data_IF_799010975023
#
_entry.id   IF_799010975023
#
_cell.length_a   1.000
_cell.length_b   1.000
_cell.length_c   1.000
_cell.angle_alpha   90.00
_cell.angle_beta   90.00
_cell.angle_gamma   90.00
#
_symmetry.space_group_name_H-M   'P 1'
#
loop_
_entity.id
_entity.type
_entity.pdbx_description
1 polymer ?
#
# COMPACT_ATOMS: atom_id res chain seq x y z
N UNK A 1 -22.94 -3.30 9.21
CA UNK A 1 -23.91 -3.34 8.15
C UNK A 1 -24.76 -4.59 8.77
N UNK A 2 -23.63 -5.99 8.87
CA UNK A 2 -24.57 -6.78 9.60
C UNK A 2 -24.94 -7.10 10.94
N UNK A 3 -24.43 -5.84 12.00
CA UNK A 3 -24.60 -5.82 13.46
C UNK A 3 -26.22 -5.17 13.10
N UNK A 4 -26.66 -4.72 11.99
CA UNK A 4 -27.93 -3.42 11.70
C UNK A 4 -28.53 -4.76 10.88
N UNK A 5 -28.54 -5.59 10.45
CA UNK A 5 -29.54 -6.28 9.82
C UNK A 5 -29.42 -5.55 8.18
N UNK A 6 -28.36 -4.77 8.14
CA UNK A 6 -28.54 -3.97 6.73
C UNK A 6 -28.00 -4.86 5.43
N UNK A 7 -28.52 -5.23 4.56
CA UNK A 7 -27.89 -5.26 3.23
C UNK A 7 -27.41 -4.74 2.84
N UNK A 8 -26.01 -4.96 2.01
CA UNK A 8 -25.32 -3.78 1.34
C UNK A 8 -26.18 -3.68 -0.01
N UNK A 9 -27.40 -4.40 -0.56
CA UNK A 9 -27.69 -4.19 -1.63
C UNK A 9 -28.68 -3.36 -1.49
N UNK A 10 -29.33 -3.15 -0.08
CA UNK A 10 -30.24 -2.29 0.11
C UNK A 10 -29.77 -0.76 -0.07
N UNK A 11 -28.25 -0.60 -0.09
CA UNK A 11 -27.62 0.70 -0.10
C UNK A 11 -27.68 1.50 -1.39
N UNK A 12 -27.46 0.17 -2.55
CA UNK A 12 -28.06 0.59 -3.82
C UNK A 12 -26.52 1.25 -4.38
N UNK A 13 -25.32 1.28 -3.54
CA UNK A 13 -23.63 1.50 -3.80
C UNK A 13 -23.44 0.89 -4.98
N UNK A 14 -22.68 0.69 -5.91
CA UNK A 14 -21.99 0.25 -6.96
C UNK A 14 -20.63 0.61 -6.68
N UNK A 15 -19.91 1.46 -6.77
CA UNK A 15 -18.61 1.70 -6.28
C UNK A 15 -18.19 2.21 -5.50
N UNK A 16 -17.05 1.97 -4.89
CA UNK A 16 -16.25 2.34 -3.58
C UNK A 16 -15.14 2.95 -4.29
N UNK A 17 -14.65 4.05 -3.97
CA UNK A 17 -13.30 4.64 -4.14
C UNK A 17 -12.75 4.89 -2.80
N UNK A 18 -11.41 4.52 -2.69
CA UNK A 18 -10.75 3.90 -1.25
C UNK A 18 -9.32 4.54 -1.37
N UNK A 19 -8.63 5.08 -0.04
CA UNK A 19 -7.48 5.79 -0.14
C UNK A 19 -7.67 6.66 1.17
N UNK A 20 -6.16 6.87 1.47
CA UNK A 20 -6.38 7.77 2.92
C UNK A 20 -5.33 6.96 3.51
N UNK A 21 -5.86 5.64 3.75
CA UNK A 21 -4.68 4.29 3.79
C UNK A 21 -4.64 3.52 3.13
N UNK A 22 -3.16 2.71 3.08
CA UNK A 22 -3.39 1.66 2.09
C UNK A 22 -4.15 0.25 2.61
N UNK A 23 -4.33 -0.74 1.19
CA UNK A 23 -4.69 -2.21 1.45
C UNK A 23 -5.64 -2.36 0.18
N UNK A 24 -6.18 -1.61 -0.48
CA UNK A 24 -6.46 -1.57 -1.79
C UNK A 24 -5.80 -2.65 -2.99
N UNK A 25 -4.88 -2.16 -3.02
CA UNK A 25 -3.86 -2.52 -3.71
C UNK A 25 -3.59 -4.11 -3.10
N UNK A 26 -3.66 -4.11 -2.29
CA UNK A 26 -3.46 -5.92 -1.94
C UNK A 26 -4.79 -6.66 -2.28
N UNK A 27 -4.97 -7.49 -3.17
CA UNK A 27 -6.27 -8.65 -3.49
C UNK A 27 -7.03 -9.16 -2.40
N UNK A 28 -6.60 -9.57 -1.57
CA UNK A 28 -7.63 -10.04 -0.51
C UNK A 28 -7.72 -9.20 0.40
N UNK A 29 -7.36 -8.10 0.38
CA UNK A 29 -8.18 -6.49 1.73
C UNK A 29 -9.16 -6.51 0.02
N UNK A 30 -9.08 -6.20 -1.19
CA UNK A 30 -9.79 -5.68 -2.17
C UNK A 30 -11.45 -6.94 -2.02
N UNK A 31 -11.02 -7.83 -2.42
CA UNK A 31 -12.02 -9.17 -2.40
C UNK A 31 -13.08 -9.06 -1.17
N UNK A 32 -11.98 -9.16 -0.06
CA UNK A 32 -13.27 -8.83 1.42
C UNK A 32 -13.69 -7.23 1.24
N UNK A 33 -13.81 -5.85 0.57
CA UNK A 33 -14.38 -5.17 0.41
C UNK A 33 -15.45 -5.53 0.04
N UNK A 34 -14.44 -5.98 -1.77
CA UNK A 34 -16.16 -5.92 -2.66
C UNK A 34 -16.88 -6.95 -2.44
N UNK A 35 -16.93 -7.75 -2.14
CA UNK A 35 -17.82 -9.04 -1.00
C UNK A 35 -18.48 -8.85 -0.48
N UNK A 36 -17.71 -7.83 0.55
CA UNK A 36 -18.47 -7.41 1.75
C UNK A 36 -19.69 -6.49 1.66
N UNK A 37 -19.20 -5.45 0.83
CA UNK A 37 -20.23 -4.04 0.25
C UNK A 37 -21.02 -4.63 -0.92
N UNK A 38 -20.89 -5.59 -1.40
CA UNK A 38 -21.39 -5.80 -3.12
C UNK A 38 -21.07 -4.34 -4.06
N UNK A 39 -19.97 -4.22 -4.10
CA UNK A 39 -19.28 -3.12 -5.00
C UNK A 39 -18.21 -3.53 -5.65
N UNK A 40 -17.75 -2.57 -6.68
CA UNK A 40 -16.26 -2.32 -7.28
C UNK A 40 -15.71 -1.28 -6.53
N UNK A 41 -14.40 -1.90 -5.81
CA UNK A 41 -13.55 -1.14 -5.63
C UNK A 41 -12.62 -0.63 -6.12
N UNK A 42 -12.13 0.89 -5.97
CA UNK A 42 -11.09 1.22 -6.74
C UNK A 42 -10.09 1.90 -5.67
N UNK A 43 -8.70 1.95 -5.90
CA UNK A 43 -8.03 3.13 -4.99
C UNK A 43 -7.85 4.11 -5.55
N UNK A 44 -7.72 4.83 -5.13
CA UNK A 44 -6.71 6.48 -5.43
C UNK A 44 -5.82 6.39 -4.49
N UNK A 45 -5.09 7.96 -4.58
CA UNK A 45 -3.78 8.31 -3.61
C UNK A 45 -4.23 10.12 -3.86
N UNK A 46 -3.52 10.16 -2.49
CA UNK A 46 -3.67 12.14 -2.36
C UNK A 46 -3.10 12.37 -1.50
N UNK A 47 -2.97 13.67 -1.08
CA UNK A 47 -2.15 14.38 0.08
C UNK A 47 -2.45 15.71 0.36
N UNK A 48 -3.00 15.68 1.64
CA UNK A 48 -3.17 17.45 1.75
C UNK A 48 -2.52 18.20 1.18
N UNK A 49 -1.18 18.25 1.33
CA UNK A 49 -0.93 19.37 0.65
C UNK A 49 -0.52 19.35 -0.70
N UNK A 50 -0.69 18.44 -1.25
CA UNK A 50 -0.23 18.23 -2.94
C UNK A 50 -1.95 18.44 -3.67
N UNK A 51 -2.85 18.09 -3.23
CA UNK A 51 -4.23 17.57 -3.73
C UNK A 51 -4.88 15.91 -3.36
N UNK A 52 -6.75 15.88 -3.20
CA UNK A 52 -7.03 15.19 -2.82
C UNK A 52 -7.22 13.79 -3.27
N UNK A 53 -7.14 14.09 -4.26
CA UNK A 53 -6.87 12.77 -5.55
C UNK A 53 -5.94 13.24 -6.75
N UNK A 54 -4.76 12.76 -6.83
CA UNK A 54 -3.78 13.27 -8.10
C UNK A 54 -3.41 11.83 -8.82
N UNK A 55 -3.65 10.44 -7.97
CA UNK A 55 -3.58 9.23 -8.56
C UNK A 55 -4.36 8.58 -8.35
N UNK A 56 -5.29 7.67 -9.54
CA UNK A 56 -6.35 6.59 -9.42
C UNK A 56 -6.34 5.55 -10.69
N UNK A 57 -7.17 4.46 -9.82
CA UNK A 57 -7.26 3.48 -10.39
C UNK A 57 -7.93 2.98 -12.01
N UNK A 58 -8.05 3.02 -12.53
CA UNK A 58 -8.88 2.35 -13.66
C UNK A 58 -9.65 0.71 -13.93
N UNK A 59 -10.61 0.96 -14.71
CA UNK A 59 -11.19 -0.10 -14.64
C UNK A 59 -9.98 -1.48 -15.16
N UNK A 60 -8.90 -1.62 -15.40
CA UNK A 60 -8.25 -2.51 -15.25
C UNK A 60 -7.74 -3.02 -14.01
N UNK A 61 -8.13 -2.01 -13.19
CA UNK A 61 -6.97 -2.24 -11.34
C UNK A 61 -5.87 -2.61 -11.84
N UNK A 62 -4.44 -2.17 -12.54
CA UNK A 62 -3.67 -2.29 -12.53
C UNK A 62 -2.26 -0.98 -12.50
N UNK A 63 -2.71 -0.44 -11.49
CA UNK A 63 -1.94 0.37 -10.63
C UNK A 63 -2.33 1.79 -10.82
N UNK A 64 -2.28 2.90 -10.43
CA UNK A 64 -2.71 4.51 -10.14
C UNK A 64 -2.13 5.18 -11.37
N UNK A 65 -2.81 5.50 -12.00
CA UNK A 65 -2.58 6.71 -13.03
C UNK A 65 -2.29 7.65 -12.25
N UNK A 66 -1.66 8.71 -12.63
CA UNK A 66 -0.90 9.95 -12.20
C UNK A 66 -1.48 10.99 -12.92
N UNK A 67 -2.00 12.10 -12.40
CA UNK A 67 -2.35 13.07 -13.15
C UNK A 67 -1.37 14.30 -13.58
N UNK A 68 -0.59 13.63 -14.65
CA UNK A 68 0.51 13.87 -15.54
C UNK A 68 0.32 15.44 -16.14
N UNK A 69 -1.09 15.81 -16.59
CA UNK A 69 -0.90 16.91 -17.14
C UNK A 69 -1.37 18.43 -15.62
N UNK A 70 -1.37 17.76 -14.42
CA UNK A 70 -1.39 18.82 -12.90
C UNK A 70 0.44 18.70 -12.39
N UNK A 71 0.68 17.17 -12.99
CA UNK A 71 1.61 16.82 -11.77
C UNK A 71 3.13 16.59 -12.51
N UNK A 72 4.23 17.21 -12.13
CA UNK A 72 5.40 16.33 -12.87
C UNK A 72 5.65 15.62 -11.51
N UNK A 73 5.73 14.20 -12.18
CA UNK A 73 5.96 12.74 -10.92
C UNK A 73 7.61 12.40 -11.33
N UNK A 74 8.14 12.01 -10.23
CA UNK A 74 9.35 11.73 -9.86
C UNK A 74 9.38 10.63 -8.48
N UNK A 75 10.40 9.42 -9.40
CA UNK A 75 10.99 8.71 -8.21
C UNK A 75 12.14 8.18 -7.94
N UNK A 76 12.86 8.82 -6.57
CA UNK A 76 13.77 9.15 -6.36
C UNK A 76 14.66 8.21 -5.51
N UNK A 77 15.39 7.47 -5.61
CA UNK A 77 16.32 6.83 -4.35
C UNK A 77 16.80 7.40 -3.25
N UNK A 78 16.29 7.22 -2.26
CA UNK A 78 16.45 7.90 -1.25
C UNK A 78 17.88 7.77 -0.84
N UNK A 79 18.77 6.48 -1.18
CA UNK A 79 20.15 7.35 -0.72
C UNK A 79 21.01 7.61 -1.52
N UNK A 80 20.91 7.83 -2.81
CA UNK A 80 21.68 8.37 -3.97
C UNK A 80 21.38 9.72 -4.28
N UNK A 81 19.37 10.08 -3.69
CA UNK A 81 19.14 11.11 -4.78
C UNK A 81 18.60 11.30 -6.42
N UNK A 82 19.18 10.30 -7.05
CA UNK A 82 19.01 9.75 -8.03
C UNK A 82 18.14 9.63 -8.31
N UNK A 83 17.32 9.87 -9.90
CA UNK A 83 15.77 9.14 -10.37
C UNK A 83 16.16 7.95 -10.65
N UNK A 84 15.24 7.03 -10.17
CA UNK A 84 15.04 5.78 -10.34
C UNK A 84 14.85 5.71 -11.65
N UNK A 85 14.94 4.23 -11.83
CA UNK A 85 14.73 3.49 -13.43
C UNK A 85 13.38 3.55 -13.37
N UNK A 86 13.03 2.93 -14.62
CA UNK A 86 11.44 2.88 -14.94
C UNK A 86 11.26 1.04 -13.85
N UNK A 87 10.02 1.42 -13.28
CA UNK A 87 9.77 0.04 -12.67
C UNK A 87 10.72 -0.66 -11.03
N UNK A 88 11.84 0.64 -10.79
CA UNK A 88 12.71 0.57 -9.42
C UNK A 88 11.70 1.03 -8.36
N UNK A 89 11.87 0.56 -7.00
CA UNK A 89 11.36 1.51 -6.29
C UNK A 89 11.92 2.94 -5.91
N UNK A 90 11.06 3.77 -5.23
CA UNK A 90 11.64 4.88 -4.96
C UNK A 90 10.98 5.80 -4.03
N UNK A 91 11.16 7.08 -3.44
CA UNK A 91 10.64 7.79 -3.25
C UNK A 91 10.02 8.98 -4.02
N UNK A 92 8.33 8.82 -3.75
CA UNK A 92 7.67 9.57 -4.66
C UNK A 92 7.80 11.36 -4.64
N UNK A 93 8.43 12.16 -5.31
CA UNK A 93 8.75 13.23 -5.49
C UNK A 93 7.61 13.85 -6.64
N UNK A 94 7.00 14.87 -6.13
CA UNK A 94 6.01 15.43 -6.65
C UNK A 94 6.01 17.38 -6.78
N UNK A 95 5.82 17.44 -8.22
CA UNK A 95 5.93 19.02 -8.63
C UNK A 95 4.64 19.20 -8.92
N UNK A 96 3.97 20.45 -8.71
CA UNK A 96 2.55 21.14 -9.18
C UNK A 96 3.21 21.45 -10.66
N UNK A 97 1.78 21.61 -11.89
CA UNK A 97 2.61 22.36 -12.87
C UNK A 97 1.32 23.52 -12.74
N UNK A 98 0.41 23.56 -12.27
CA UNK A 98 -0.94 24.50 -12.20
C UNK A 98 -1.61 25.17 -11.03
N UNK A 99 -1.10 24.83 -9.89
CA UNK A 99 -0.80 25.66 -8.99
C UNK A 99 -0.02 27.11 -8.34
N UNK A 100 -1.16 27.89 -8.63
CA UNK A 100 -0.15 29.28 -8.06
C UNK A 100 -0.52 29.30 -6.68
N UNK A 101 -1.31 29.02 -5.73
CA UNK A 101 -1.11 29.55 -4.54
C UNK A 101 -0.41 28.25 -3.63
N UNK A 102 0.89 28.38 -2.81
CA UNK A 102 1.37 27.10 -2.17
C UNK A 102 1.89 26.07 -3.28
N UNK A 103 2.60 26.56 -4.53
CA UNK A 103 2.88 25.21 -5.24
C UNK A 103 4.10 24.68 -4.26
N UNK A 104 3.70 23.09 -4.78
CA UNK A 104 4.94 22.07 -4.17
C UNK A 104 5.68 22.62 -5.19
N UNK A 105 7.08 22.33 -5.03
CA UNK A 105 8.28 22.03 -6.13
C UNK A 105 9.29 21.19 -5.91
N UNK A 106 8.99 19.56 -6.34
CA UNK A 106 10.14 19.03 -5.67
C UNK A 106 9.61 17.78 -4.34
N UNK A 107 8.39 17.93 -3.69
CA UNK A 107 8.06 17.70 -2.73
C UNK A 107 8.08 16.22 -2.67
N UNK A 108 8.88 16.31 -1.27
CA UNK A 108 9.67 14.81 -0.88
C UNK A 108 7.96 14.79 0.04
N UNK A 109 7.54 12.86 -0.76
CA UNK A 109 6.35 12.34 0.27
C UNK A 109 6.69 12.15 1.21
N UNK A 110 8.12 10.92 1.28
CA UNK A 110 8.25 9.57 1.72
C UNK A 110 7.21 8.75 1.97
N UNK A 111 6.40 8.56 0.73
CA UNK A 111 5.53 7.31 -0.16
C UNK A 111 6.65 6.75 -1.09
N UNK A 112 6.52 5.34 -1.00
CA UNK A 112 7.49 4.72 -1.57
C UNK A 112 6.30 4.49 -2.74
N UNK A 113 7.25 4.25 -4.28
CA UNK A 113 6.09 4.09 -5.35
C UNK A 113 7.03 3.46 -6.54
N UNK A 114 6.76 2.90 -7.35
CA UNK A 114 7.11 2.80 -9.02
C UNK A 114 6.40 3.10 -9.67
N UNK A 115 7.15 3.89 -10.92
CA UNK A 115 7.06 4.38 -12.01
C UNK A 115 6.69 3.13 -13.52
N UNK A 116 5.56 3.35 -14.34
CA UNK A 116 5.20 2.85 -15.01
C UNK A 116 5.25 3.31 -16.41
N UNK A 117 5.55 3.87 -17.22
CA UNK A 117 5.26 4.43 -18.62
C UNK A 117 4.21 4.02 -19.70
N UNK A 118 4.64 2.28 -19.65
CA UNK A 118 3.66 1.57 -20.12
C UNK A 118 2.60 2.08 -20.93
N UNK A 119 1.77 2.50 -21.60
CA UNK A 119 0.19 1.92 -21.93
C UNK A 119 -0.72 0.95 -20.99
N UNK A 120 -1.52 1.15 -20.62
CA UNK A 120 -2.13 0.70 -20.23
C UNK A 120 -3.53 -0.01 -21.03
N UNK A 121 -3.95 -0.98 -20.55
CA UNK A 121 -5.03 -1.62 -21.57
C UNK A 121 -6.47 -0.70 -21.55
N UNK A 122 -6.84 0.28 -20.93
CA UNK A 122 -7.40 0.92 -20.80
C UNK A 122 -7.65 2.56 -21.30
N UNK A 123 -6.64 2.48 -22.42
CA UNK A 123 -6.37 3.35 -23.46
C UNK A 123 -5.58 4.70 -22.58
N UNK A 124 -5.44 5.09 -21.40
CA UNK A 124 -4.99 6.10 -20.81
C UNK A 124 -3.52 5.78 -20.78
N UNK A 125 -2.93 7.09 -21.43
CA UNK A 125 -1.54 7.45 -21.97
C UNK A 125 -1.24 7.96 -20.58
N UNK A 126 -0.92 8.38 -19.85
CA UNK A 126 -0.60 8.56 -18.07
C UNK A 126 0.30 7.63 -17.88
N UNK A 127 1.13 7.42 -17.47
CA UNK A 127 2.36 7.18 -16.55
C UNK A 127 1.16 6.38 -15.15
N UNK A 128 1.51 5.33 -14.61
CA UNK A 128 0.97 4.29 -13.28
C UNK A 128 1.71 4.24 -12.19
N UNK A 129 1.48 4.47 -10.92
CA UNK A 129 2.53 3.91 -10.14
C UNK A 129 1.54 2.15 -9.80
N UNK A 130 2.92 0.96 -10.22
CA UNK A 130 2.75 -0.49 -10.04
C UNK A 130 2.45 -0.78 -8.93
N UNK A 131 1.54 -1.15 -8.36
CA UNK A 131 0.91 -1.63 -6.95
C UNK A 131 0.64 -0.69 -6.05
N UNK A 132 0.43 0.67 -6.70
CA UNK A 132 0.13 1.51 -5.48
C UNK A 132 0.85 2.11 -4.71
N UNK A 133 0.60 2.43 -4.11
CA UNK A 133 1.70 3.02 -2.77
C UNK A 133 2.18 1.95 -2.17
N UNK A 134 3.56 1.44 -2.21
CA UNK A 134 4.37 0.61 -1.50
C UNK A 134 4.89 0.50 -0.09
N UNK A 135 4.43 1.61 0.78
CA UNK A 135 4.75 1.85 2.02
C UNK A 135 5.70 3.26 1.92
N UNK A 136 5.88 3.37 2.99
CA UNK A 136 6.83 4.94 3.65
C UNK A 136 8.18 4.90 3.54
N UNK A 137 8.88 5.43 3.22
CA UNK A 137 10.68 5.27 3.58
C UNK A 137 11.20 5.39 5.11
N UNK A 138 10.33 6.39 5.56
CA UNK A 138 10.55 6.88 7.33
C UNK A 138 9.68 5.72 8.10
N UNK A 139 9.23 4.42 7.59
CA UNK A 139 8.68 3.30 8.23
C UNK A 139 9.39 2.16 7.64
N UNK A 140 10.66 2.53 6.95
CA UNK A 140 11.50 1.44 7.01
C UNK A 140 12.02 1.11 8.01
N UNK A 141 12.30 -0.82 8.09
CA UNK A 141 12.56 -1.63 9.23
C UNK A 141 14.22 -2.53 8.24
N UNK A 142 15.05 -2.14 9.11
CA UNK A 142 16.56 -2.34 8.92
C UNK A 142 16.52 -3.72 9.95
N UNK A 143 16.23 -5.22 9.14
CA UNK A 143 17.18 -6.16 10.59
C UNK A 143 18.24 -6.97 9.48
N UNK A 144 19.14 -7.31 10.58
CA UNK A 144 20.37 -8.00 9.95
C UNK A 144 21.07 -7.81 8.37
N UNK A 145 20.59 -6.60 7.83
CA UNK A 145 21.10 -5.89 6.86
C UNK A 145 19.83 -5.96 5.49
N UNK A 146 18.74 -6.55 6.00
CA UNK A 146 17.39 -6.88 4.78
C UNK A 146 16.74 -5.49 5.25
N UNK A 147 15.95 -4.86 4.55
CA UNK A 147 15.43 -3.87 4.28
C UNK A 147 13.84 -4.35 3.76
N UNK A 148 12.88 -4.10 4.63
CA UNK A 148 11.69 -4.42 4.70
C UNK A 148 10.53 -3.44 5.14
N UNK A 149 9.50 -3.39 4.66
CA UNK A 149 8.47 -2.77 4.85
C UNK A 149 7.05 -3.15 5.89
N UNK A 150 6.68 -2.84 6.45
CA UNK A 150 5.46 -2.89 7.51
C UNK A 150 4.63 -3.83 6.52
N UNK A 151 3.97 -2.82 5.47
CA UNK A 151 3.10 -3.43 4.49
C UNK A 151 3.22 -4.35 3.49
N UNK A 152 4.41 -4.94 3.60
CA UNK A 152 5.04 -6.40 2.83
C UNK A 152 4.47 -7.47 4.05
N UNK A 153 4.86 -6.93 5.44
CA UNK A 153 4.10 -8.25 6.07
C UNK A 153 2.81 -8.41 6.23
N UNK A 154 2.18 -6.75 6.23
CA UNK A 154 0.82 -6.43 6.40
C UNK A 154 0.13 -7.98 5.11
N UNK A 155 0.96 -7.67 3.94
CA UNK A 155 0.50 -8.68 2.73
C UNK A 155 0.12 -9.80 3.04
N UNK A 156 1.12 -10.07 3.77
CA UNK A 156 1.29 -11.50 4.24
C UNK A 156 0.30 -11.92 4.96
N UNK A 157 0.57 -11.40 6.71
CA UNK A 157 -0.47 -11.37 7.34
C UNK A 157 -2.31 -11.55 7.31
N UNK A 158 -2.35 -10.88 6.37
CA UNK A 158 -3.98 -10.46 5.26
C UNK A 158 -4.01 -11.77 4.14
N UNK A 159 -3.34 -12.00 4.16
CA UNK A 159 -3.29 -13.62 2.96
C UNK A 159 -3.96 -14.80 3.94
N UNK A 160 -3.74 -14.96 5.22
CA UNK A 160 -4.29 -16.07 6.38
C UNK A 160 -5.41 -15.50 7.39
N UNK A 161 -6.67 -16.29 6.55
CA UNK A 161 -7.93 -16.70 6.78
C UNK A 161 -8.15 -16.60 8.25
N UNK A 162 -7.32 -17.59 9.08
CA UNK A 162 -7.06 -17.55 10.05
C UNK A 162 -6.38 -16.60 11.14
N UNK A 163 -5.70 -15.66 10.42
CA UNK A 163 -5.38 -14.58 11.34
C UNK A 163 -6.47 -13.35 11.24
N UNK A 164 -6.35 -12.60 12.27
CA UNK A 164 -6.94 -10.81 12.13
C UNK A 164 -6.51 -9.96 11.42
N UNK A 165 -7.06 -9.02 11.41
CA UNK A 165 -6.30 -7.86 10.45
C UNK A 165 -4.93 -7.04 11.39
N UNK A 166 -4.72 -7.21 12.68
CA UNK A 166 -3.82 -6.73 14.06
C UNK A 166 -2.76 -7.39 13.89
N UNK A 167 -2.01 -6.52 13.85
CA UNK A 167 -0.34 -7.48 14.17
C UNK A 167 0.68 -6.13 14.45
N UNK A 168 1.40 -6.65 15.24
CA UNK A 168 3.09 -6.09 15.76
C UNK A 168 3.99 -6.39 15.51
N UNK A 169 4.72 -5.55 14.82
CA UNK A 169 6.59 -5.85 14.43
C UNK A 169 7.12 -5.08 15.70
N UNK A 170 7.76 -6.62 15.93
CA UNK A 170 8.82 -5.91 17.47
C UNK A 170 10.43 -6.37 16.92
N UNK A 171 11.00 -5.28 17.45
CA UNK A 171 12.67 -5.31 17.29
C UNK A 171 13.21 -5.31 18.57
N UNK A 172 13.75 -6.29 18.71
CA UNK A 172 14.09 -6.62 20.06
C UNK A 172 15.82 -7.02 19.99
N UNK A 173 16.48 -6.30 21.36
CA UNK A 173 18.25 -7.33 21.21
C UNK A 173 18.05 -8.01 21.95
N UNK A 174 18.55 -9.60 22.21
CA UNK A 174 18.55 -10.31 22.49
C UNK A 174 20.68 -9.93 23.50
N UNK A 175 20.66 -9.38 24.77
CA UNK A 175 21.66 -9.12 25.59
C UNK A 175 22.55 -10.18 25.54
N UNK A 176 21.92 -11.29 25.39
CA UNK A 176 22.89 -12.61 25.85
C UNK A 176 23.80 -13.33 24.51
N UNK A 177 22.87 -13.23 22.65
CA UNK A 177 23.29 -13.94 21.93
C UNK A 177 23.74 -12.55 21.05
N UNK A 178 23.71 -11.43 21.69
CA UNK A 178 24.48 -9.74 21.04
C UNK A 178 23.46 -9.66 19.41
N UNK A 179 22.34 -10.32 19.18
CA UNK A 179 21.62 -10.45 17.90
C UNK A 179 20.19 -9.81 18.33
N UNK A 180 19.75 -9.13 17.07
CA UNK A 180 18.97 -8.47 17.16
C UNK A 180 17.44 -9.80 16.63
N UNK A 181 16.71 -9.11 17.29
CA UNK A 181 15.79 -10.33 17.20
C UNK A 181 14.20 -9.54 16.10
N UNK A 182 13.41 -10.12 15.35
CA UNK A 182 12.27 -9.21 15.24
C UNK A 182 11.25 -10.46 15.07
N UNK A 183 10.44 -10.18 15.99
CA UNK A 183 8.93 -11.19 16.04
C UNK A 183 7.80 -10.27 15.23
N UNK A 184 7.15 -10.82 14.76
CA UNK A 184 5.50 -10.50 14.19
C UNK A 184 4.76 -11.36 15.26
N UNK A 185 3.51 -10.85 15.80
CA UNK A 185 2.63 -10.73 16.80
C UNK A 185 1.61 -10.26 15.64
N UNK A 186 0.51 -11.32 15.92
CA UNK A 186 -0.31 -11.10 14.83
C UNK A 186 -2.07 -12.13 15.82
N UNK A 187 -3.19 -11.17 15.48
CA UNK A 187 -4.01 -11.53 16.19
C UNK A 187 -4.53 -13.18 15.71
N UNK A 188 -4.92 -13.65 16.31
CA UNK A 188 -5.56 -15.41 15.88
C UNK A 188 -7.10 -15.36 16.10
N UNK A 189 -8.05 -15.45 14.88
CA UNK A 189 -9.24 -15.61 15.27
C UNK A 189 -9.75 -16.73 15.65
N UNK A 190 -9.50 -17.81 15.59
CA UNK A 190 -9.59 -18.58 16.21
C UNK A 190 -8.90 -19.42 16.81
N UNK A 191 -9.59 -20.48 18.22
CA UNK A 191 -8.31 -21.09 18.61
C UNK A 191 -7.85 -22.55 18.09
N UNK A 192 -6.72 -22.41 18.32
CA UNK A 192 -5.51 -23.20 17.32
C UNK A 192 -5.38 -24.34 17.92
N UNK A 193 -5.47 -25.58 17.60
CA UNK A 193 -4.68 -26.32 18.29
C UNK A 193 -3.38 -26.85 17.88
N UNK A 194 -3.03 -26.18 16.94
CA UNK A 194 -1.58 -25.84 16.34
C UNK A 194 -0.85 -24.74 15.88
N UNK A 195 -0.79 -23.93 16.94
CA UNK A 195 0.12 -22.54 17.00
C UNK A 195 1.52 -22.27 16.28
N UNK A 196 1.78 -23.44 16.36
CA UNK A 196 3.05 -24.06 16.10
C UNK A 196 3.28 -24.23 14.52
N UNK A 197 2.03 -25.27 14.04
CA UNK A 197 1.96 -25.64 12.72
C UNK A 197 1.66 -23.60 11.72
N UNK A 198 1.09 -23.23 12.46
CA UNK A 198 0.31 -21.65 11.65
C UNK A 198 1.71 -20.94 11.54
N UNK A 199 2.59 -20.79 12.68
CA UNK A 199 3.63 -19.79 12.73
C UNK A 199 4.95 -20.24 11.76
N UNK A 200 5.27 -21.65 11.79
CA UNK A 200 5.84 -22.69 10.81
C UNK A 200 5.85 -22.01 9.10
N UNK A 201 4.46 -21.93 9.16
CA UNK A 201 4.05 -21.74 7.60
C UNK A 201 4.10 -20.03 7.23
N UNK A 202 3.79 -19.04 8.52
CA UNK A 202 4.20 -17.68 8.27
C UNK A 202 5.29 -17.32 7.73
N UNK A 203 6.31 -18.27 8.88
CA UNK A 203 8.20 -17.97 8.67
C UNK A 203 8.44 -18.38 7.52
N UNK A 204 8.04 -18.40 6.39
CA UNK A 204 8.64 -19.53 5.30
C UNK A 204 7.94 -18.56 4.07
N UNK A 205 6.30 -17.29 4.24
CA UNK A 205 6.26 -16.44 3.16
C UNK A 205 6.60 -14.98 3.55
#
# INVERSE_FOLDING_TARGET
LRVRGVSPKQMKLRVGCLGGEGGTEAAATRSKIEQGLEIDAYDYYGLAEIGPTFASECTAKAGLHWAEDHYVIEIVNPDTMDRCAEGEMGVLVITHLTREATPMIRYWTNDCARFDSRPCVCGRTHGRSLGGILGRADDMVIYRGAKFYPVQVEKVVRSYRELGDEFIIELTRDEKAYTDVCTVVCECLQPQEDQQALARRLQKD
#
